data_IF_789373909220
#
_entry.id   IF_789373909220
#
_cell.length_a   1.000
_cell.length_b   1.000
_cell.length_c   1.000
_cell.angle_alpha   90.00
_cell.angle_beta   90.00
_cell.angle_gamma   90.00
#
_symmetry.space_group_name_H-M   'P 1'
#
loop_
_entity.id
_entity.type
_entity.pdbx_description
1 polymer ?
#
# COMPACT_ATOMS: atom_id res chain seq x y z
N UNK A 1 14.44 -0.45 9.28
CA UNK A 1 13.34 -1.19 9.76
C UNK A 1 13.47 -2.62 10.03
N UNK A 2 12.92 -2.88 10.87
CA UNK A 2 12.93 -4.72 11.74
C UNK A 2 11.48 -5.29 11.42
N UNK A 3 11.72 -6.58 10.49
CA UNK A 3 10.37 -7.33 9.86
C UNK A 3 11.32 -8.45 10.58
N UNK A 4 10.50 -9.44 10.75
CA UNK A 4 10.25 -10.68 10.62
C UNK A 4 9.50 -11.78 9.83
N UNK A 5 10.07 -12.88 9.73
CA UNK A 5 9.07 -14.06 9.34
C UNK A 5 7.16 -14.22 9.61
N UNK A 6 7.22 -13.51 11.26
CA UNK A 6 6.13 -13.65 11.55
C UNK A 6 5.17 -12.59 11.41
N UNK A 7 5.96 -11.17 10.79
CA UNK A 7 5.70 -10.00 10.51
C UNK A 7 3.87 -10.53 9.33
N UNK A 8 2.59 -10.18 9.93
CA UNK A 8 1.55 -10.33 9.01
C UNK A 8 1.67 -9.95 7.88
N UNK A 9 1.06 -10.80 6.83
CA UNK A 9 1.03 -10.25 5.35
C UNK A 9 0.45 -8.34 5.30
N UNK A 10 0.91 -7.85 4.82
CA UNK A 10 1.08 -5.84 4.61
C UNK A 10 0.94 -5.82 2.66
N UNK A 11 -0.19 -4.85 3.44
CA UNK A 11 -0.34 -4.18 2.20
C UNK A 11 0.13 -2.64 2.28
N UNK A 12 0.83 -1.90 1.42
CA UNK A 12 1.55 -0.61 1.59
C UNK A 12 1.09 0.22 0.72
N UNK A 13 0.77 1.18 0.96
CA UNK A 13 0.45 2.97 -0.26
C UNK A 13 1.03 3.76 0.07
N UNK A 14 1.59 4.47 -0.54
CA UNK A 14 2.60 5.85 -0.16
C UNK A 14 2.38 6.56 -1.90
N UNK A 15 2.49 7.75 -1.83
CA UNK A 15 2.31 8.93 -3.09
C UNK A 15 3.86 8.76 -3.46
N UNK A 16 4.17 9.34 -4.03
CA UNK A 16 5.98 9.42 -4.71
C UNK A 16 6.08 11.41 -4.62
N UNK A 17 5.41 12.02 -4.65
CA UNK A 17 4.78 13.33 -4.23
C UNK A 17 5.12 13.68 -3.05
N UNK A 18 4.86 12.90 -2.13
CA UNK A 18 4.92 13.03 -0.70
C UNK A 18 6.37 13.64 0.12
N UNK A 19 6.42 14.79 1.06
CA UNK A 19 7.56 15.04 1.14
C UNK A 19 8.18 14.22 2.21
N UNK A 20 7.58 12.94 2.91
CA UNK A 20 8.29 11.90 3.70
C UNK A 20 8.99 11.14 2.91
N UNK A 21 9.10 11.09 1.19
CA UNK A 21 9.83 9.90 0.31
C UNK A 21 8.92 8.86 0.71
N UNK A 22 8.33 8.70 -0.43
CA UNK A 22 8.00 6.95 -1.07
C UNK A 22 9.16 5.74 -0.76
N UNK A 23 11.03 6.06 -0.60
CA UNK A 23 11.31 5.31 -0.67
C UNK A 23 11.13 4.13 0.50
N UNK A 24 11.01 5.21 2.00
CA UNK A 24 10.71 4.15 3.47
C UNK A 24 9.46 3.17 2.83
N UNK A 25 9.01 2.97 1.95
CA UNK A 25 7.83 2.23 1.87
C UNK A 25 8.22 0.94 0.88
N UNK A 26 9.44 1.78 -0.47
CA UNK A 26 9.86 1.06 -1.51
C UNK A 26 11.28 -0.22 -0.27
N UNK A 27 11.75 0.50 0.66
CA UNK A 27 12.52 -0.32 1.70
C UNK A 27 11.74 -1.20 2.70
N UNK A 28 10.47 -0.44 3.19
CA UNK A 28 9.74 -1.73 4.24
C UNK A 28 9.41 -2.98 3.44
N UNK A 29 8.71 -3.00 2.33
CA UNK A 29 8.38 -3.56 0.71
C UNK A 29 9.66 -4.98 0.67
N UNK A 30 11.37 -4.29 0.29
CA UNK A 30 11.81 -5.26 -0.26
C UNK A 30 12.20 -6.10 1.43
N UNK A 31 12.01 -5.69 2.18
CA UNK A 31 12.67 -6.49 3.71
C UNK A 31 11.57 -7.03 3.89
N UNK A 32 10.24 -7.33 3.80
CA UNK A 32 9.32 -7.99 3.77
C UNK A 32 9.46 -9.04 2.37
N UNK A 33 9.60 -8.87 1.83
CA UNK A 33 10.34 -9.96 0.20
C UNK A 33 11.05 -10.82 0.85
N UNK A 34 12.33 -10.12 0.99
CA UNK A 34 13.58 -10.89 1.53
C UNK A 34 13.49 -11.65 2.64
N UNK A 35 11.89 -11.57 3.00
CA UNK A 35 12.01 -12.59 4.84
C UNK A 35 10.45 -13.44 4.39
N UNK A 36 9.98 -13.82 2.60
CA UNK A 36 9.23 -14.18 2.15
C UNK A 36 7.67 -14.06 3.05
N UNK A 37 7.47 -12.83 3.37
CA UNK A 37 6.39 -12.15 3.67
C UNK A 37 5.31 -11.51 2.76
N UNK A 38 4.01 -12.09 2.42
CA UNK A 38 3.44 -11.76 1.39
C UNK A 38 3.00 -10.68 1.76
N UNK A 39 3.53 -9.82 1.05
CA UNK A 39 3.32 -7.93 0.82
C UNK A 39 2.74 -7.55 -0.76
N UNK A 40 2.38 -6.56 -0.62
CA UNK A 40 2.07 -5.33 -1.72
C UNK A 40 2.17 -4.05 -1.55
N UNK A 41 2.78 -3.74 -2.73
CA UNK A 41 3.26 -2.15 -2.37
C UNK A 41 2.64 -1.24 -3.77
N UNK A 42 1.57 -0.41 -3.52
CA UNK A 42 1.33 0.57 -4.71
C UNK A 42 1.87 2.30 -4.28
N UNK A 43 2.50 2.61 -5.14
CA UNK A 43 3.21 4.39 -5.31
C UNK A 43 2.39 4.79 -6.37
N UNK A 44 1.66 5.42 -6.02
CA UNK A 44 0.40 6.70 -6.24
C UNK A 44 1.69 7.75 -6.95
N UNK A 45 1.70 8.20 -8.57
CA UNK A 45 1.97 9.30 -9.05
C UNK A 45 2.39 10.49 -8.22
N UNK A 46 1.47 10.87 -7.66
CA UNK A 46 0.77 11.85 -6.68
C UNK A 46 -0.11 12.12 -5.81
N UNK A 47 -0.63 13.33 -5.13
CA UNK A 47 -1.60 12.85 -4.00
C UNK A 47 -1.30 13.77 -2.80
N UNK A 48 0.15 13.76 -2.52
CA UNK A 48 0.42 14.59 -1.30
C UNK A 48 0.78 14.23 -0.42
N UNK A 49 1.05 14.29 1.06
CA UNK A 49 1.02 13.48 2.12
C UNK A 49 -0.88 13.85 2.85
N UNK A 50 -0.62 12.36 3.81
CA UNK A 50 -2.35 12.58 4.67
C UNK A 50 -3.37 12.48 3.70
N UNK A 51 -3.53 12.14 2.47
CA UNK A 51 -4.54 11.93 2.06
C UNK A 51 -5.94 11.31 2.35
N UNK A 52 -6.00 9.93 3.50
CA UNK A 52 -6.92 9.36 3.97
C UNK A 52 -7.63 8.59 2.71
N UNK A 53 -8.91 8.75 3.03
CA UNK A 53 -10.22 8.12 2.22
C UNK A 53 -10.56 9.03 1.10
N UNK A 54 -9.83 10.66 1.32
CA UNK A 54 -10.41 11.71 0.07
C UNK A 54 -10.15 11.34 -1.42
N UNK A 55 -10.90 11.77 -2.46
CA UNK A 55 -10.51 11.99 -3.72
C UNK A 55 -9.60 13.46 -3.49
N UNK A 56 -8.32 13.41 -4.61
CA UNK A 56 -7.42 14.21 -4.57
C UNK A 56 -8.00 14.83 -5.83
N UNK A 57 -8.10 16.28 -6.14
CA UNK A 57 -7.81 16.71 -7.89
C UNK A 57 -6.17 16.30 -8.17
N UNK A 58 -6.68 16.14 -9.97
CA UNK A 58 -5.45 15.64 -10.49
C UNK A 58 -4.67 14.53 -10.20
N UNK A 59 -5.07 13.75 -8.97
CA UNK A 59 -4.67 12.31 -8.64
C UNK A 59 -5.42 11.19 -8.76
N UNK A 60 -5.31 10.02 -8.51
CA UNK A 60 -6.17 8.73 -8.49
C UNK A 60 -5.20 7.84 -6.78
N UNK A 61 -4.97 8.70 -6.18
CA UNK A 61 -4.59 8.29 -4.97
C UNK A 61 -5.98 7.42 -3.83
N UNK A 62 -7.00 8.67 -3.99
CA UNK A 62 -8.11 7.71 -4.08
C UNK A 62 -8.56 6.91 -4.29
N UNK A 63 -8.07 6.07 -5.37
CA UNK A 63 -8.76 4.41 -6.11
C UNK A 63 -7.88 3.27 -4.92
N UNK A 64 -7.24 4.33 -3.79
CA UNK A 64 -6.37 3.25 -3.41
C UNK A 64 -7.01 1.98 -2.65
N UNK A 65 -8.05 2.49 -1.91
CA UNK A 65 -8.95 1.62 -0.95
C UNK A 65 -9.67 -0.01 -2.14
N UNK A 66 -9.69 0.22 -3.50
CA UNK A 66 -10.26 -0.42 -4.65
C UNK A 66 -9.03 -1.72 -4.67
N UNK A 67 -7.83 -0.86 -4.16
CA UNK A 67 -6.74 -2.01 -4.30
C UNK A 67 -6.44 -2.78 -3.07
N UNK A 68 -6.46 -2.12 -1.75
CA UNK A 68 -7.17 -2.90 -0.44
C UNK A 68 -8.18 -3.52 -0.42
N UNK A 69 -9.38 -3.80 -1.14
CA UNK A 69 -10.31 -4.60 -1.59
C UNK A 69 -9.96 -5.51 -2.21
N UNK A 70 -9.37 -5.60 -3.72
CA UNK A 70 -8.54 -6.57 -4.54
C UNK A 70 -7.52 -7.37 -3.53
N UNK A 71 -7.13 -6.75 -2.67
CA UNK A 71 -5.89 -7.54 -2.10
C UNK A 71 -6.40 -8.38 -0.41
N UNK A 72 -7.68 -8.16 -0.10
CA UNK A 72 -8.47 -8.33 1.13
C UNK A 72 -9.55 -9.78 0.32
N UNK A 73 -9.76 -9.67 -0.74
CA UNK A 73 -10.45 -10.92 -1.64
C UNK A 73 -9.65 -12.09 -1.93
N UNK A 74 -8.45 -11.89 -2.47
CA UNK A 74 -7.49 -12.65 -2.54
C UNK A 74 -7.00 -13.81 -0.87
N UNK A 75 -6.88 -12.82 0.05
CA UNK A 75 -6.89 -13.78 0.95
C UNK A 75 -8.15 -14.11 1.90
N UNK A 76 -9.11 -14.19 1.03
CA UNK A 76 -10.73 -14.65 1.58
C UNK A 76 -11.28 -13.90 2.32
N UNK A 77 -10.72 -12.45 3.24
CA UNK A 77 -11.62 -11.45 3.78
C UNK A 77 -12.62 -10.54 3.54
N UNK A 78 -12.61 -10.19 2.15
CA UNK A 78 -13.47 -9.74 1.58
C UNK A 78 -14.30 -10.71 0.11
N UNK A 79 -15.69 -10.04 0.07
CA UNK A 79 -16.14 -10.98 -1.30
C UNK A 79 -16.10 -10.00 -2.77
N UNK A 80 -16.57 -11.03 -3.21
CA UNK A 80 -16.49 -9.71 -4.77
C UNK A 80 -17.19 -8.80 -4.48
N UNK A 81 -17.09 -7.40 -5.35
CA UNK A 81 -17.51 -6.26 -5.26
C UNK A 81 -18.98 -6.52 -6.46
N UNK A 82 -20.40 -6.49 -5.88
CA UNK A 82 -21.45 -6.44 -6.66
C UNK A 82 -21.17 -5.49 -7.93
#
# INVERSE_FOLDING_TARGET
IRVSKDTPATLIVHTHDDASSSLGAVYMYAELKKKDVSSELHVYQNGGHGYGVRSRPNSMIGTWQNRMHEWLQLRGYANESR
#
